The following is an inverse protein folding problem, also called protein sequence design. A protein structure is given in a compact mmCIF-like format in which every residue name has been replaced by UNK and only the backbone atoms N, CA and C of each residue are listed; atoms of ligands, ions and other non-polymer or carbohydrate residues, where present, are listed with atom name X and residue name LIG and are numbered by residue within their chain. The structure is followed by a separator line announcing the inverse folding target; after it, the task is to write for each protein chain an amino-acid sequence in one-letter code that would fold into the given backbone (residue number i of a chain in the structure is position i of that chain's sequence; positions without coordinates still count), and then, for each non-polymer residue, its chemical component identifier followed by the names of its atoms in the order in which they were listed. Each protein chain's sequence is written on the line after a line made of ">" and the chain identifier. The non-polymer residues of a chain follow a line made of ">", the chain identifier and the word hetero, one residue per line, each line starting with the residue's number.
data_IF_906830379055
#
_entry.id   IF_906830379055
#
_cell.length_a   1.000
_cell.length_b   1.000
_cell.length_c   1.000
_cell.angle_alpha   90.00
_cell.angle_beta   90.00
_cell.angle_gamma   90.00
#
_symmetry.space_group_name_H-M   'P 1'
#
loop_
_entity.id
_entity.type
_entity.pdbx_description
1 polymer ?
#
# COMPACT_ATOMS: atom_id res chain seq x y z
N UNK A 1 11.59 6.59 -2.22
CA UNK A 1 10.94 6.30 -1.03
C UNK A 1 10.85 4.97 -0.39
N UNK A 2 10.96 4.22 0.49
CA UNK A 2 10.96 2.63 0.65
C UNK A 2 9.85 2.47 0.85
N UNK A 3 9.57 1.64 0.78
CA UNK A 3 7.96 1.31 0.93
C UNK A 3 7.87 -0.18 0.74
N UNK A 4 6.66 -0.97 1.44
CA UNK A 4 6.31 -2.72 1.52
C UNK A 4 5.39 -3.00 0.27
N UNK A 5 5.61 -3.59 -0.55
CA UNK A 5 4.78 -3.71 -1.64
C UNK A 5 4.52 -5.17 -1.81
N UNK A 6 3.58 -5.54 -2.36
CA UNK A 6 2.79 -6.72 -2.19
C UNK A 6 2.09 -7.34 -3.43
N UNK A 7 3.26 -8.40 -4.14
CA UNK A 7 3.04 -9.00 -5.03
C UNK A 7 2.09 -9.92 -5.52
N UNK A 8 1.85 -10.60 -4.39
CA UNK A 8 1.04 -11.70 -4.33
C UNK A 8 0.75 -12.75 -3.07
N UNK A 9 0.33 -13.77 -2.72
CA UNK A 9 0.63 -14.74 -1.47
C UNK A 9 1.44 -14.71 -0.94
N UNK A 10 2.31 -14.50 0.02
CA UNK A 10 3.38 -14.61 0.93
C UNK A 10 4.66 -14.14 0.08
N UNK A 11 4.01 -12.94 -0.96
CA UNK A 11 5.07 -11.86 -1.42
C UNK A 11 5.00 -11.06 -1.22
N UNK A 12 5.83 -10.23 -0.02
CA UNK A 12 5.74 -8.67 0.39
C UNK A 12 7.47 -8.33 0.17
N UNK A 13 7.53 -7.05 -0.45
CA UNK A 13 8.84 -6.87 -0.79
C UNK A 13 9.00 -5.35 0.01
N UNK A 14 10.21 -5.24 0.77
CA UNK A 14 10.23 -4.12 0.73
C UNK A 14 11.45 -3.25 -0.53
N UNK A 15 10.87 -2.45 -1.23
CA UNK A 15 11.64 -2.07 -2.14
C UNK A 15 11.66 -0.35 -2.40
N UNK A 16 12.69 0.25 -3.13
CA UNK A 16 13.05 1.69 -2.86
C UNK A 16 12.02 2.34 -4.07
N UNK A 17 10.73 2.96 -4.08
CA UNK A 17 9.83 3.55 -5.49
C UNK A 17 9.95 4.99 -5.03
N UNK A 18 9.84 5.40 -6.39
CA UNK A 18 9.30 7.06 -6.40
C UNK A 18 8.74 7.70 -5.63
N UNK A 19 9.44 8.94 -4.85
CA UNK A 19 8.86 9.64 -3.83
C UNK A 19 7.51 10.82 -4.84
N UNK A 20 6.34 10.10 -4.31
CA UNK A 20 5.38 10.85 -4.92
C UNK A 20 5.25 12.69 -4.22
N UNK A 21 4.51 13.47 -5.33
CA UNK A 21 4.43 14.88 -4.92
C UNK A 21 3.04 14.90 -4.96
N UNK A 22 2.34 15.66 -3.80
CA UNK A 22 0.58 15.80 -3.87
C UNK A 22 0.55 17.03 -5.42
N UNK A 23 -0.77 15.83 -5.58
CA UNK A 23 -1.55 16.55 -6.76
C UNK A 23 -2.12 18.46 -5.65
N UNK A 24 -3.15 18.58 -6.99
CA UNK A 24 -3.79 20.14 -6.26
C UNK A 24 -4.95 19.11 -5.34
N UNK A 25 -5.14 19.81 -4.42
CA UNK A 25 -6.03 19.61 -3.46
C UNK A 25 -5.97 18.13 -2.39
N UNK A 26 -4.32 17.73 -2.60
CA UNK A 26 -3.65 16.48 -1.77
C UNK A 26 -2.79 17.15 -1.09
N UNK A 27 -2.21 16.61 0.25
CA UNK A 27 -1.53 16.75 1.19
C UNK A 27 -0.66 15.28 1.34
N UNK A 28 1.08 15.69 1.14
CA UNK A 28 2.11 14.78 1.47
C UNK A 28 1.98 14.51 3.17
N UNK A 29 2.27 13.12 3.71
CA UNK A 29 2.79 12.96 4.49
C UNK A 29 4.05 12.04 4.81
N UNK A 30 4.88 12.73 5.85
CA UNK A 30 5.84 11.77 6.25
C UNK A 30 5.19 10.70 7.38
N UNK A 31 4.96 9.32 6.41
CA UNK A 31 4.37 8.18 7.18
C UNK A 31 5.13 8.31 9.29
N UNK A 32 4.52 8.49 10.21
CA UNK A 32 5.35 8.09 10.97
C UNK A 32 5.55 6.58 11.94
N UNK A 33 3.78 6.17 11.90
CA UNK A 33 3.74 4.97 12.44
C UNK A 33 2.79 4.61 11.31
N UNK A 34 2.43 2.80 11.56
CA UNK A 34 1.54 2.10 10.49
C UNK A 34 0.93 1.26 11.44
N UNK A 35 -0.19 0.57 11.49
CA UNK A 35 -0.73 -0.55 12.25
C UNK A 35 -0.37 -2.01 11.46
N UNK A 36 -0.65 -2.83 11.71
CA UNK A 36 -0.86 -3.88 11.09
C UNK A 36 -2.31 -4.79 11.37
N UNK A 37 -2.98 -4.85 10.46
CA UNK A 37 -4.29 -4.95 10.39
C UNK A 37 -4.47 -6.63 10.36
N UNK A 38 -5.69 -7.35 10.78
CA UNK A 38 -5.77 -8.38 10.50
C UNK A 38 -5.74 -8.74 9.18
N UNK A 39 -6.90 -7.85 8.48
CA UNK A 39 -6.89 -7.91 6.71
C UNK A 39 -5.39 -7.65 6.19
N UNK A 40 -4.47 -7.46 6.37
CA UNK A 40 -2.87 -7.54 6.13
C UNK A 40 -2.79 -8.57 6.01
N UNK A 41 -2.82 -9.32 7.40
CA UNK A 41 -2.35 -10.65 7.25
C UNK A 41 -3.20 -11.89 6.06
N UNK A 42 -4.30 -11.58 6.19
CA UNK A 42 -5.10 -12.17 5.72
C UNK A 42 -5.07 -12.15 3.92
N UNK A 43 -4.61 -11.09 3.75
CA UNK A 43 -3.42 -10.41 2.09
C UNK A 43 -2.52 -11.22 2.27
N UNK A 44 -1.61 -11.49 2.80
CA UNK A 44 -0.43 -11.60 3.27
C UNK A 44 -0.50 -13.41 2.93
N UNK A 45 -1.29 -14.08 3.99
CA UNK A 45 -1.44 -15.74 3.59
C UNK A 45 -1.80 -16.24 2.76
N UNK A 46 -3.67 -15.53 2.16
CA UNK A 46 -4.54 -16.02 1.65
C UNK A 46 -5.42 -15.14 0.63
N UNK A 47 -4.17 -14.62 0.08
CA UNK A 47 -4.88 -13.32 -0.77
C UNK A 47 -4.46 -13.44 -1.99
N UNK A 48 -5.06 -12.71 -3.43
CA UNK A 48 -5.83 -11.47 -3.14
C UNK A 48 -7.31 -11.25 -2.92
N UNK A 49 -7.48 -11.37 -1.72
CA UNK A 49 -8.74 -10.94 -0.78
C UNK A 49 -9.15 -9.38 -1.49
N UNK A 50 -8.04 -8.13 -0.82
CA UNK A 50 -8.80 -6.96 -0.96
C UNK A 50 -8.35 -6.39 -1.89
N UNK A 51 -7.05 -6.69 -2.35
CA UNK A 51 -5.83 -6.14 -3.30
C UNK A 51 -6.62 -6.86 -4.57
N UNK A 52 -6.01 -6.08 -5.76
CA UNK A 52 -6.65 -6.62 -7.09
C UNK A 52 -5.69 -7.24 -8.04
N UNK A 53 -6.04 -8.14 -8.67
CA UNK A 53 -5.05 -8.43 -9.82
C UNK A 53 -5.33 -7.75 -11.28
N UNK A 54 -6.61 -6.96 -11.30
CA UNK A 54 -6.98 -6.09 -12.27
C UNK A 54 -7.09 -4.50 -11.98
N UNK A 55 -7.39 -3.57 -12.65
CA UNK A 55 -7.11 -1.88 -12.24
C UNK A 55 -8.79 -1.88 -11.52
N UNK A 56 -8.41 -1.12 -10.30
CA UNK A 56 -9.80 -0.98 -9.43
C UNK A 56 -10.48 -0.02 -10.34
N UNK A 57 -11.76 0.02 -10.58
CA UNK A 57 -12.29 0.90 -11.35
C UNK A 57 -12.21 2.67 -10.79
N UNK A 58 -12.17 2.69 -9.43
CA UNK A 58 -12.01 4.13 -9.61
C UNK A 58 -10.36 5.14 -9.46
N UNK A 59 -9.60 3.87 -8.96
CA UNK A 59 -7.99 4.48 -8.14
C UNK A 59 -7.43 3.87 -9.57
N UNK A 60 -7.71 2.81 -10.55
CA UNK A 60 -6.87 2.15 -11.16
C UNK A 60 -5.47 1.80 -10.87
N UNK A 61 -5.42 1.58 -9.52
CA UNK A 61 -4.50 0.29 -8.56
C UNK A 61 -4.87 -0.97 -8.91
N UNK A 62 -3.62 -1.93 -8.67
CA UNK A 62 -3.39 -3.34 -9.08
C UNK A 62 -2.68 -3.88 -8.39
N UNK A 63 -2.00 -5.16 -8.31
CA UNK A 63 -0.80 -5.59 -7.51
C UNK A 63 0.26 -5.29 -8.72
N UNK A 64 1.78 -4.88 -8.31
CA UNK A 64 1.77 -4.96 -7.01
C UNK A 64 1.24 -3.37 -6.75
N UNK A 65 1.55 -3.70 -4.86
CA UNK A 65 0.28 -2.27 -4.26
C UNK A 65 1.31 -2.16 -2.76
N UNK A 66 1.41 -0.76 -2.31
CA UNK A 66 1.97 -0.71 -1.47
C UNK A 66 0.77 -1.15 0.14
N UNK A 67 1.36 -1.57 1.10
CA UNK A 67 0.38 -2.08 1.69
C UNK A 67 0.69 -0.87 2.86
N UNK A 68 -0.62 -1.12 3.47
CA UNK A 68 -0.87 0.01 5.32
C UNK A 68 -2.28 0.09 4.92
N UNK A 69 -3.04 0.64 5.83
CA UNK A 69 -4.29 1.47 5.97
C UNK A 69 -4.63 1.73 7.23
N UNK A 70 -3.24 2.17 8.48
CA UNK A 70 -3.71 2.52 9.69
C UNK A 70 -3.10 3.28 9.89
N UNK A 71 -2.33 4.71 9.49
CA UNK A 71 -1.44 5.49 9.15
C UNK A 71 -1.33 6.71 10.37
N UNK A 72 -0.45 7.46 10.55
CA UNK A 72 -0.14 8.44 11.15
C UNK A 72 1.11 9.13 10.61
N UNK A 73 0.74 10.39 10.19
CA UNK A 73 1.90 11.19 9.78
C UNK A 73 2.02 12.69 10.28
N UNK A 74 3.04 12.96 9.57
CA UNK A 74 3.39 14.63 10.05
C UNK A 74 3.42 15.51 8.17
N UNK A 75 2.47 16.20 8.36
CA UNK A 75 2.71 16.96 6.75
C UNK A 75 4.00 18.08 6.44
#
# INVERSE_FOLDING_TARGET
>A
MRAALYHGRQDLRLTSVPEPGPGPGEVKLRVLYNGICGSDLLEYFHGPVTTRSRPHPLTGVQNPVIMGHEVCGEV
#
